data_IF_867564588387
#
_entry.id   IF_867564588387
#
_cell.length_a   1.000
_cell.length_b   1.000
_cell.length_c   1.000
_cell.angle_alpha   90.00
_cell.angle_beta   90.00
_cell.angle_gamma   90.00
#
_symmetry.space_group_name_H-M   'P 1'
#
loop_
_entity.id
_entity.type
_entity.pdbx_description
1 polymer ?
#
# COMPACT_ATOMS: atom_id res chain seq x y z
N UNK A 1 -1.42 -47.32 -54.11
CA UNK A 1 -0.84 -46.92 -53.05
C UNK A 1 -1.28 -46.30 -52.64
N UNK A 2 -1.79 -46.28 -51.09
CA UNK A 2 -1.43 -46.86 -50.21
C UNK A 2 -0.42 -45.97 -49.23
N UNK A 3 -1.27 -44.83 -48.55
CA UNK A 3 -0.24 -44.13 -47.21
C UNK A 3 -1.39 -44.08 -46.30
N UNK A 4 -1.47 -44.25 -44.97
CA UNK A 4 -2.09 -43.99 -44.03
C UNK A 4 -1.17 -43.29 -43.34
N UNK A 5 -1.61 -42.03 -42.31
CA UNK A 5 -1.31 -41.86 -41.25
C UNK A 5 -2.34 -41.00 -40.43
N UNK A 6 -2.61 -41.90 -39.21
CA UNK A 6 -3.09 -41.90 -38.14
C UNK A 6 -2.88 -40.89 -37.34
N UNK A 7 -4.04 -39.45 -36.72
CA UNK A 7 -3.44 -38.84 -35.64
C UNK A 7 -4.31 -38.91 -34.46
N UNK A 8 -5.08 -40.02 -33.60
CA UNK A 8 -5.43 -39.69 -32.33
C UNK A 8 -5.20 -38.28 -31.60
N UNK A 9 -6.47 -37.92 -31.02
CA UNK A 9 -6.80 -36.74 -30.33
C UNK A 9 -7.02 -37.84 -29.27
N UNK A 10 -6.67 -37.38 -27.56
CA UNK A 10 -6.88 -37.70 -26.33
C UNK A 10 -7.87 -36.65 -25.99
N UNK A 11 -8.81 -37.23 -25.73
CA UNK A 11 -10.55 -36.68 -24.69
C UNK A 11 -9.95 -35.57 -23.42
N UNK A 12 -10.96 -34.77 -23.51
CA UNK A 12 -11.47 -33.91 -22.14
C UNK A 12 -11.55 -35.19 -20.80
N UNK A 13 -11.46 -34.71 -19.96
CA UNK A 13 -11.93 -35.19 -18.33
C UNK A 13 -12.31 -34.25 -17.67
N UNK A 14 -13.03 -33.77 -17.44
CA UNK A 14 -13.70 -33.47 -16.57
C UNK A 14 -14.28 -34.19 -15.09
N UNK A 15 -13.36 -34.05 -13.64
CA UNK A 15 -14.07 -34.53 -12.89
C UNK A 15 -13.49 -33.23 -11.24
N UNK A 16 -14.38 -32.45 -10.82
CA UNK A 16 -15.08 -33.04 -9.86
C UNK A 16 -14.29 -33.29 -8.84
N UNK A 17 -14.66 -32.02 -7.89
CA UNK A 17 -15.27 -31.83 -6.21
C UNK A 17 -14.71 -33.12 -5.44
N UNK A 18 -13.97 -32.77 -4.51
CA UNK A 18 -14.30 -32.51 -2.74
C UNK A 18 -13.45 -31.85 -1.89
N UNK A 19 -13.74 -30.82 -1.33
CA UNK A 19 -13.20 -29.92 0.11
C UNK A 19 -13.56 -31.10 1.03
N UNK A 20 -12.49 -31.37 1.39
CA UNK A 20 -13.32 -31.71 3.15
C UNK A 20 -12.49 -31.01 4.36
N UNK A 21 -13.76 -30.39 5.07
CA UNK A 21 -13.08 -29.86 6.16
C UNK A 21 -12.88 -30.47 6.78
N UNK A 22 -12.39 -29.93 7.91
CA UNK A 22 -12.01 -30.42 9.59
C UNK A 22 -13.04 -29.28 9.61
N UNK A 23 -13.93 -30.14 11.04
CA UNK A 23 -14.71 -29.83 11.94
C UNK A 23 -14.10 -29.66 13.35
N UNK A 24 -14.41 -28.37 13.97
CA UNK A 24 -14.87 -28.39 15.37
C UNK A 24 -13.94 -29.44 16.34
N UNK A 25 -13.82 -28.98 17.60
CA UNK A 25 -14.31 -29.20 19.27
C UNK A 25 -13.29 -28.55 20.00
N UNK A 26 -13.85 -27.98 20.75
CA UNK A 26 -13.20 -28.16 22.15
C UNK A 26 -12.32 -27.31 22.57
N UNK A 27 -12.22 -26.51 23.88
CA UNK A 27 -12.96 -26.41 24.89
C UNK A 27 -12.77 -25.40 25.48
N UNK A 28 -13.37 -24.23 26.17
CA UNK A 28 -13.51 -23.26 27.17
C UNK A 28 -13.72 -23.83 28.49
N UNK A 29 -12.30 -23.72 29.04
CA UNK A 29 -11.94 -23.94 30.34
C UNK A 29 -12.02 -22.37 31.21
N UNK A 30 -12.77 -22.54 31.92
CA UNK A 30 -13.39 -21.32 33.32
C UNK A 30 -12.44 -22.16 34.29
N UNK A 31 -11.51 -20.89 34.60
CA UNK A 31 -11.08 -21.41 36.19
C UNK A 31 -10.87 -19.77 36.83
N UNK A 32 -11.92 -19.65 37.44
CA UNK A 32 -11.80 -18.75 38.53
C UNK A 32 -11.00 -19.02 39.96
N UNK A 33 -9.70 -18.30 39.70
CA UNK A 33 -9.29 -18.27 40.89
C UNK A 33 -9.25 -16.53 41.55
N UNK A 34 -9.97 -16.34 42.31
CA UNK A 34 -10.38 -15.34 43.62
C UNK A 34 -8.94 -15.31 44.37
N UNK A 35 -7.63 -14.02 44.20
CA UNK A 35 -6.62 -13.49 44.97
C UNK A 35 -7.04 -12.57 45.19
N UNK A 36 -7.82 -12.45 46.38
CA UNK A 36 -8.48 -10.99 47.50
C UNK A 36 -7.36 -10.08 48.41
N UNK A 37 -6.82 -9.27 47.47
CA UNK A 37 -5.23 -8.64 48.06
C UNK A 37 -6.61 -8.21 49.47
N UNK A 38 -5.69 -7.25 50.61
CA UNK A 38 -6.20 -7.13 52.10
C UNK A 38 -6.40 -5.61 51.52
N UNK A 39 -7.33 -4.77 52.08
CA UNK A 39 -7.61 -3.48 51.99
C UNK A 39 -6.46 -2.93 53.26
N UNK A 40 -5.73 -1.77 53.04
CA UNK A 40 -5.35 -1.49 53.96
C UNK A 40 -5.05 -0.29 54.11
N UNK A 41 -5.39 0.85 54.74
CA UNK A 41 -5.16 2.26 55.05
C UNK A 41 -5.38 3.25 54.66
N UNK A 42 -6.88 4.14 54.88
CA UNK A 42 -7.07 5.35 53.90
C UNK A 42 -5.89 5.97 54.58
N UNK A 43 -5.08 6.97 53.96
CA UNK A 43 -4.64 7.75 54.02
C UNK A 43 -5.27 9.26 53.68
N UNK A 44 -5.48 10.15 54.51
CA UNK A 44 -6.56 11.53 53.92
C UNK A 44 -5.64 12.05 53.52
N UNK A 45 -5.71 12.69 51.89
CA UNK A 45 -5.36 13.42 50.94
C UNK A 45 -6.23 14.76 50.98
N UNK A 46 -5.64 15.48 51.38
CA UNK A 46 -6.53 17.13 51.10
C UNK A 46 -6.60 17.40 49.96
N UNK A 47 -7.90 18.51 49.53
CA UNK A 47 -7.86 18.55 48.27
C UNK A 47 -6.65 19.94 47.38
N UNK A 48 -6.22 19.88 46.20
CA UNK A 48 -5.44 20.84 46.12
C UNK A 48 -6.76 22.17 45.61
N UNK A 49 -6.51 23.09 45.75
CA UNK A 49 -7.35 24.60 45.46
C UNK A 49 -7.76 24.55 43.60
N UNK A 50 -8.70 24.00 43.88
CA UNK A 50 -9.12 24.29 42.14
C UNK A 50 -8.59 25.29 41.54
N UNK A 51 -7.47 25.12 40.95
CA UNK A 51 -7.30 26.06 39.46
C UNK A 51 -8.41 25.46 38.18
N UNK A 52 -9.28 26.76 37.96
CA UNK A 52 -9.60 26.68 36.60
C UNK A 52 -9.26 26.84 35.59
N UNK A 53 -9.15 25.52 34.99
CA UNK A 53 -8.14 25.19 33.72
C UNK A 53 -9.15 25.70 33.04
N UNK A 54 -9.24 26.46 32.20
CA UNK A 54 -9.83 27.22 31.11
C UNK A 54 -9.62 25.69 30.29
N UNK A 55 -10.93 24.91 29.56
CA UNK A 55 -10.80 24.13 28.90
C UNK A 55 -10.41 24.48 27.83
N UNK A 56 -8.85 24.30 26.74
CA UNK A 56 -8.93 24.76 25.91
C UNK A 56 -9.43 23.47 24.92
N UNK A 57 -10.08 23.65 24.36
CA UNK A 57 -10.97 22.31 23.46
C UNK A 57 -9.14 22.09 22.48
N UNK A 58 -9.09 20.73 22.78
CA UNK A 58 -8.34 20.40 21.50
C UNK A 58 -8.81 20.60 20.51
N UNK A 59 -8.44 21.22 18.84
CA UNK A 59 -9.55 20.80 18.34
C UNK A 59 -8.85 19.25 17.64
N UNK A 60 -10.68 18.38 17.37
CA UNK A 60 -10.55 17.24 16.63
C UNK A 60 -9.68 17.64 15.24
N UNK A 61 -8.38 16.86 15.23
CA UNK A 61 -7.54 17.41 13.70
C UNK A 61 -8.28 15.79 13.39
N UNK A 62 -8.94 15.52 12.87
CA UNK A 62 -9.39 14.00 11.74
C UNK A 62 -8.67 14.33 11.30
N UNK A 63 -8.16 12.52 11.85
CA UNK A 63 -6.57 12.16 11.37
C UNK A 63 -7.19 11.85 9.96
N UNK A 64 -6.59 12.48 8.94
CA UNK A 64 -6.53 11.90 7.61
C UNK A 64 -6.26 10.54 7.56
N UNK A 65 -6.69 9.76 6.83
CA UNK A 65 -6.14 8.37 6.42
C UNK A 65 -4.91 8.59 5.81
N UNK A 66 -3.63 7.91 6.32
CA UNK A 66 -2.76 8.12 5.75
C UNK A 66 -2.58 6.86 4.29
N UNK A 67 -2.36 7.40 3.48
CA UNK A 67 -1.88 6.22 2.39
C UNK A 67 -1.00 5.06 2.29
N UNK A 68 -1.47 3.89 2.64
CA UNK A 68 -0.83 2.49 3.00
C UNK A 68 0.58 2.40 1.91
N UNK A 69 1.83 2.69 3.16
CA UNK A 69 2.77 2.75 2.21
C UNK A 69 2.87 1.32 1.92
N UNK A 70 3.96 0.94 0.65
CA UNK A 70 3.93 -0.40 0.25
C UNK A 70 5.07 -1.36 1.35
N UNK A 71 5.88 -0.34 1.63
CA UNK A 71 6.68 -1.52 3.17
C UNK A 71 6.16 -1.56 4.54
N UNK A 72 5.32 -1.00 4.55
CA UNK A 72 4.67 -0.57 5.86
C UNK A 72 3.87 -1.93 6.94
N UNK A 73 3.67 -2.80 5.64
CA UNK A 73 3.35 -4.66 6.33
C UNK A 73 3.48 -5.22 7.44
N UNK A 74 4.90 -5.00 7.70
CA UNK A 74 5.94 -5.62 9.05
C UNK A 74 5.73 -5.07 10.33
N UNK A 75 4.97 -3.93 9.91
CA UNK A 75 4.62 -3.43 11.75
C UNK A 75 2.75 -3.71 12.08
N UNK A 76 2.83 -3.85 13.23
CA UNK A 76 1.11 -3.42 14.13
C UNK A 76 1.02 -2.39 14.19
N UNK A 77 1.60 -1.32 14.38
CA UNK A 77 1.37 -0.14 14.54
C UNK A 77 2.21 1.08 13.44
N UNK A 78 1.36 1.92 12.83
CA UNK A 78 1.55 2.97 12.34
C UNK A 78 3.39 3.49 12.82
N UNK A 79 4.26 4.07 11.18
CA UNK A 79 5.64 4.53 11.53
C UNK A 79 5.23 6.02 12.43
N UNK A 80 5.98 6.28 12.94
CA UNK A 80 5.89 7.55 13.52
C UNK A 80 6.17 8.66 13.09
N UNK A 81 5.84 10.04 12.66
CA UNK A 81 6.13 11.05 12.19
C UNK A 81 8.15 11.20 11.76
N UNK A 82 8.55 10.82 13.12
CA UNK A 82 9.79 10.99 13.37
C UNK A 82 10.55 10.52 12.07
N UNK A 83 10.05 8.93 11.85
CA UNK A 83 10.65 8.02 11.21
C UNK A 83 10.40 8.01 9.58
N UNK A 84 9.04 8.74 9.49
CA UNK A 84 8.70 9.16 8.32
C UNK A 84 9.78 10.28 7.27
N UNK A 85 9.52 11.51 8.07
CA UNK A 85 10.93 12.48 7.80
C UNK A 85 12.17 11.88 7.85
N UNK A 86 12.75 11.02 8.45
CA UNK A 86 14.39 10.55 8.25
C UNK A 86 14.10 9.91 6.78
N UNK A 87 13.34 8.47 6.92
CA UNK A 87 13.16 7.93 5.73
C UNK A 87 12.80 8.88 4.06
N UNK A 88 12.21 9.76 4.18
CA UNK A 88 11.95 10.47 3.11
C UNK A 88 12.89 11.10 2.39
N UNK A 89 13.42 11.22 1.27
CA UNK A 89 14.12 11.45 0.24
C UNK A 89 13.55 12.60 -1.15
N UNK A 90 12.13 13.00 -0.86
CA UNK A 90 11.92 13.55 -1.97
C UNK A 90 12.57 15.11 -1.57
N UNK A 91 12.76 15.34 -0.47
CA UNK A 91 13.56 16.76 -0.57
C UNK A 91 14.67 16.82 -0.91
N UNK A 92 15.14 15.63 -1.34
CA UNK A 92 16.37 15.85 -2.72
C UNK A 92 16.26 15.17 -4.06
N UNK A 93 15.39 13.97 -3.90
CA UNK A 93 15.82 12.89 -5.00
C UNK A 93 14.54 13.37 -6.42
N UNK A 94 13.92 14.68 -6.02
CA UNK A 94 13.12 15.23 -6.73
C UNK A 94 13.59 15.60 -8.43
N UNK A 95 14.98 15.92 -8.39
CA UNK A 95 15.92 16.28 -9.72
C UNK A 95 15.82 15.31 -10.19
N UNK A 96 15.61 14.15 -9.46
CA UNK A 96 16.00 12.70 -10.57
C UNK A 96 14.44 12.58 -11.22
N UNK A 97 13.53 13.29 -11.26
CA UNK A 97 11.62 12.99 -11.76
C UNK A 97 12.19 12.19 -13.15
N UNK A 98 13.13 13.42 -14.32
CA UNK A 98 12.96 12.99 -15.63
C UNK A 98 13.97 11.49 -16.00
N UNK A 99 14.57 11.12 -14.91
CA UNK A 99 15.30 9.81 -14.79
C UNK A 99 14.18 8.76 -14.67
N UNK A 100 13.56 8.73 -13.30
CA UNK A 100 12.52 8.19 -13.31
C UNK A 100 11.22 7.64 -14.47
N UNK A 101 11.08 8.44 -14.95
CA UNK A 101 9.60 8.94 -15.78
C UNK A 101 10.63 8.29 -17.36
N UNK A 102 12.11 8.68 -17.84
CA UNK A 102 12.53 7.52 -18.77
C UNK A 102 12.58 6.45 -18.44
N UNK A 103 12.94 5.87 -17.15
CA UNK A 103 13.23 4.47 -16.83
C UNK A 103 11.09 3.78 -17.02
N UNK A 104 10.75 4.55 -16.35
CA UNK A 104 8.96 3.95 -16.62
C UNK A 104 9.08 3.60 -17.80
N UNK A 105 8.77 4.83 -18.96
CA UNK A 105 8.21 4.56 -20.07
C UNK A 105 9.40 3.52 -20.44
N UNK A 106 10.68 3.19 -20.66
CA UNK A 106 11.29 2.16 -21.11
C UNK A 106 11.06 0.74 -20.35
N UNK A 107 10.18 0.83 -18.95
CA UNK A 107 9.68 -0.69 -18.88
C UNK A 107 8.50 -0.83 -19.29
N UNK A 108 7.65 -0.09 -19.52
CA UNK A 108 5.94 -0.14 -19.45
C UNK A 108 5.83 -0.69 -21.27
N UNK A 109 6.72 -0.11 -21.94
CA UNK A 109 7.65 -0.65 -23.60
C UNK A 109 7.61 -2.28 -23.43
N UNK A 110 8.90 -2.23 -22.39
CA UNK A 110 9.44 -3.89 -21.98
C UNK A 110 8.03 -4.64 -21.74
N UNK A 111 7.18 -4.47 -20.45
CA UNK A 111 6.57 -4.42 -20.25
C UNK A 111 4.80 -5.55 -21.35
N UNK A 112 4.68 -4.51 -22.14
CA UNK A 112 3.70 -4.93 -23.37
C UNK A 112 4.79 -5.73 -23.92
N UNK A 113 5.72 -5.21 -24.15
CA UNK A 113 6.18 -6.32 -25.66
C UNK A 113 6.56 -8.05 -25.17
N UNK A 114 6.43 -7.89 -23.93
CA UNK A 114 6.47 -9.59 -22.98
C UNK A 114 5.20 -9.60 -22.66
N UNK A 115 3.76 -8.91 -23.20
CA UNK A 115 2.53 -9.55 -23.12
C UNK A 115 2.43 -9.39 -21.55
N UNK A 116 2.50 -8.60 -20.62
CA UNK A 116 2.49 -8.63 -19.45
C UNK A 116 1.63 -7.72 -18.98
N UNK A 117 1.43 -6.89 -20.04
CA UNK A 117 0.26 -5.40 -20.29
C UNK A 117 -0.28 -5.57 -21.40
N UNK A 118 -1.20 -4.91 -21.54
CA UNK A 118 -1.87 -4.66 -23.01
C UNK A 118 -1.25 -3.34 -23.61
N UNK A 119 -0.79 -3.39 -25.51
CA UNK A 119 -0.73 -2.14 -25.54
C UNK A 119 -1.80 -1.00 -25.11
N UNK A 120 -2.49 -1.36 -25.26
CA UNK A 120 -3.75 -0.09 -24.61
C UNK A 120 -3.28 0.20 -23.13
N UNK A 121 -2.94 -0.54 -22.55
CA UNK A 121 -2.37 -0.13 -20.84
C UNK A 121 -1.19 0.76 -21.05
N UNK A 122 -0.43 0.37 -22.06
CA UNK A 122 1.08 0.74 -22.68
C UNK A 122 0.53 2.12 -23.05
N UNK A 123 0.30 2.40 -24.03
CA UNK A 123 -0.18 3.90 -24.28
C UNK A 123 -0.95 4.89 -22.95
N UNK A 124 -1.58 4.18 -22.26
CA UNK A 124 -2.38 5.40 -21.13
C UNK A 124 -1.14 5.04 -20.07
N UNK A 125 -0.09 4.09 -20.10
CA UNK A 125 0.87 5.09 -18.93
C UNK A 125 2.34 5.83 -19.72
N UNK A 126 2.45 5.31 -21.40
CA UNK A 126 3.02 6.78 -21.61
C UNK A 126 2.58 8.13 -21.83
N UNK A 127 1.19 7.89 -22.22
CA UNK A 127 0.58 9.47 -22.03
C UNK A 127 0.51 10.30 -20.74
N UNK A 128 -0.09 9.06 -19.62
CA UNK A 128 -0.28 9.56 -18.48
C UNK A 128 1.18 10.09 -18.16
N UNK A 129 3.16 9.39 -17.96
CA UNK A 129 3.71 10.34 -17.60
C UNK A 129 3.90 11.13 -18.26
N UNK A 130 3.63 11.81 -19.83
CA UNK A 130 3.86 12.99 -20.66
C UNK A 130 3.04 14.07 -20.18
N UNK A 131 1.64 13.91 -19.08
CA UNK A 131 1.43 14.74 -18.70
C UNK A 131 1.94 15.11 -16.99
N UNK A 132 2.23 14.15 -16.91
CA UNK A 132 2.80 14.57 -15.58
C UNK A 132 4.77 15.09 -15.77
N UNK A 133 5.12 14.69 -16.57
CA UNK A 133 6.32 15.36 -16.99
C UNK A 133 5.94 16.96 -17.16
N UNK A 134 4.97 17.37 -18.17
CA UNK A 134 4.78 18.51 -18.49
C UNK A 134 4.39 19.28 -17.43
N UNK A 135 3.55 18.34 -15.98
CA UNK A 135 2.50 19.19 -15.02
C UNK A 135 4.36 19.50 -14.29
N UNK A 136 5.27 18.69 -13.59
CA UNK A 136 6.32 19.27 -13.48
C UNK A 136 7.25 20.33 -13.87
N UNK A 137 7.18 20.20 -15.21
CA UNK A 137 8.10 21.42 -15.79
C UNK A 137 7.33 22.85 -15.45
N UNK A 138 6.29 22.97 -15.26
CA UNK A 138 5.27 23.89 -15.40
C UNK A 138 5.01 24.46 -13.54
N UNK A 139 5.65 23.28 -12.79
CA UNK A 139 5.80 23.94 -11.65
C UNK A 139 4.55 23.49 -11.13
N UNK A 140 2.86 23.19 -11.62
CA UNK A 140 2.01 22.73 -11.71
C UNK A 140 2.00 21.39 -10.47
N UNK A 141 2.74 20.17 -10.72
CA UNK A 141 3.18 19.08 -9.93
C UNK A 141 3.21 19.35 -8.43
N UNK A 142 2.23 18.55 -7.96
CA UNK A 142 2.05 19.12 -6.16
C UNK A 142 3.32 17.75 -5.66
N UNK A 143 4.62 17.87 -5.27
CA UNK A 143 5.56 16.97 -4.51
C UNK A 143 4.65 16.68 -2.98
N UNK A 144 4.49 15.56 -2.51
CA UNK A 144 4.04 15.15 -1.64
C UNK A 144 5.86 14.25 -0.69
N UNK A 145 5.55 15.06 0.67
CA UNK A 145 6.52 14.65 1.51
C UNK A 145 6.30 13.46 2.38
N UNK A 146 5.08 12.86 2.65
CA UNK A 146 4.46 11.97 3.16
C UNK A 146 4.31 10.71 2.37
N UNK A 147 4.79 10.71 0.95
CA UNK A 147 5.67 9.63 0.17
C UNK A 147 6.87 9.81 0.28
N UNK A 148 7.76 8.59 0.47
CA UNK A 148 9.02 8.67 0.59
C UNK A 148 9.69 8.97 -0.95
N UNK A 149 9.78 8.65 -1.94
CA UNK A 149 10.91 9.43 -2.78
C UNK A 149 10.31 10.12 -3.64
N UNK A 150 11.05 9.92 -5.05
CA UNK A 150 10.17 10.95 -6.39
C UNK A 150 9.42 9.77 -7.06
N UNK A 151 9.90 8.61 -6.92
CA UNK A 151 9.35 6.96 -7.88
C UNK A 151 7.97 7.07 -7.37
N UNK A 152 7.83 7.10 -5.82
CA UNK A 152 6.29 6.83 -5.24
C UNK A 152 5.48 8.02 -5.48
N UNK A 153 6.05 9.21 -5.84
CA UNK A 153 5.00 10.47 -5.90
C UNK A 153 4.97 10.08 -7.79
N UNK A 154 5.28 9.69 -8.52
CA UNK A 154 5.18 9.94 -9.90
C UNK A 154 4.07 8.72 -10.21
N UNK A 155 4.50 6.92 -9.60
CA UNK A 155 3.46 5.96 -9.31
C UNK A 155 2.07 6.95 -8.80
N UNK A 156 2.14 7.17 -7.62
CA UNK A 156 0.74 7.77 -7.91
C UNK A 156 0.04 8.56 -7.51
N UNK A 157 0.73 9.76 -8.49
CA UNK A 157 -0.14 10.55 -9.60
C UNK A 157 -0.45 10.03 -11.22
N UNK A 158 0.46 8.93 -11.26
CA UNK A 158 0.01 8.16 -12.65
C UNK A 158 -1.29 7.62 -12.19
N UNK A 159 -1.23 6.64 -11.23
CA UNK A 159 -2.51 5.68 -11.01
C UNK A 159 -3.46 6.86 -10.05
N UNK A 160 -3.54 8.16 -9.65
CA UNK A 160 -4.82 8.82 -9.56
C UNK A 160 -5.41 9.54 -11.11
N UNK A 161 -4.08 9.56 -12.46
CA UNK A 161 -4.28 10.13 -13.54
C UNK A 161 -5.34 9.15 -14.35
N UNK A 162 -4.23 7.77 -14.13
CA UNK A 162 -5.34 6.60 -15.20
C UNK A 162 -5.71 5.21 -14.99
N UNK A 163 -5.79 5.34 -13.44
CA UNK A 163 -6.72 4.41 -12.84
C UNK A 163 -5.27 3.16 -13.23
N UNK A 164 -6.47 1.63 -12.89
CA UNK A 164 -5.34 0.43 -13.16
C UNK A 164 -4.26 0.57 -13.50
N UNK A 165 -4.47 0.87 -14.86
CA UNK A 165 -3.11 0.84 -16.04
C UNK A 165 -2.35 0.66 -15.24
N UNK A 166 -1.81 2.22 -14.70
CA UNK A 166 -0.60 2.63 -13.53
C UNK A 166 -0.11 1.55 -12.54
N UNK A 167 -0.84 0.74 -12.07
CA UNK A 167 -0.70 -0.25 -11.11
C UNK A 167 0.20 -1.27 -11.72
N UNK A 168 0.03 -1.82 -12.76
CA UNK A 168 0.36 -2.45 -13.79
C UNK A 168 1.84 -2.09 -13.59
N UNK A 169 2.76 -1.06 -13.63
CA UNK A 169 3.39 -0.65 -14.02
C UNK A 169 4.59 -1.11 -13.15
N UNK A 170 4.54 -1.15 -12.03
CA UNK A 170 5.34 -1.78 -10.91
C UNK A 170 5.74 -3.45 -10.85
N UNK A 171 5.33 -3.75 -11.90
CA UNK A 171 5.42 -5.10 -12.21
C UNK A 171 6.92 -6.21 -12.74
N UNK A 172 7.51 -6.74 -11.49
CA UNK A 172 8.64 -7.10 -12.00
C UNK A 172 9.73 -5.68 -11.52
N UNK A 173 9.39 -4.66 -11.28
CA UNK A 173 10.86 -3.71 -10.99
C UNK A 173 10.95 -3.74 -9.04
N UNK A 174 11.71 -3.13 -8.87
CA UNK A 174 12.11 -2.64 -7.56
C UNK A 174 13.10 -1.75 -7.39
#
# INVERSE_FOLDING_TARGET
MLFASSSQSPSSSSALLSAQNPSSSSTAQILSLFFRCPLTSRSKRHPPPAVSCCASQQPNIVASAKEAKLWGWRFEEGVTVSVERFTESISFDKALYKHDIMGSRAHASMLAKQGLISFSDRNAILEGLDQIDKQIEKGEFVWRTDREDVHMNIEAALTDLIGEPAKKLHTARS
#
